data_IF_605737911768
#
_entry.id   IF_605737911768
#
_cell.length_a   1.000
_cell.length_b   1.000
_cell.length_c   1.000
_cell.angle_alpha   90.00
_cell.angle_beta   90.00
_cell.angle_gamma   90.00
#
_symmetry.space_group_name_H-M   'P 1'
#
loop_
_entity.id
_entity.type
_entity.pdbx_description
1 polymer ?
#
# COMPACT_ATOMS: atom_id res chain seq x y z
N UNK A 1 -22.31 15.11 19.20
CA UNK A 1 -21.69 15.91 19.54
C UNK A 1 -21.07 15.75 19.46
N UNK A 2 -19.55 16.75 19.51
CA UNK A 2 -18.22 17.45 18.69
C UNK A 2 -17.20 16.93 20.07
N UNK A 3 -16.19 15.78 20.47
CA UNK A 3 -15.33 15.65 21.53
C UNK A 3 -14.83 16.99 21.75
N UNK A 4 -14.26 17.22 23.05
CA UNK A 4 -13.53 18.25 23.38
C UNK A 4 -11.79 17.94 23.57
N UNK A 5 -11.14 18.55 23.58
CA UNK A 5 -10.01 18.27 24.13
C UNK A 5 -9.86 17.71 25.70
N UNK A 6 -10.74 18.17 26.37
CA UNK A 6 -10.78 18.01 28.07
C UNK A 6 -11.59 16.98 27.87
N UNK A 7 -12.33 16.34 26.91
CA UNK A 7 -12.79 15.28 27.03
C UNK A 7 -12.04 13.75 26.93
N UNK A 8 -10.83 14.86 25.91
CA UNK A 8 -9.57 13.37 25.17
C UNK A 8 -8.87 13.28 26.80
N UNK A 9 -8.89 14.34 27.32
CA UNK A 9 -7.51 14.56 28.20
C UNK A 9 -8.25 13.11 29.70
N UNK A 10 -8.93 13.01 29.60
CA UNK A 10 -9.65 12.15 30.81
C UNK A 10 -10.60 10.67 30.10
N UNK A 11 -10.57 10.33 29.01
CA UNK A 11 -10.59 9.13 28.58
C UNK A 11 -8.92 8.31 28.65
N UNK A 12 -9.38 6.91 29.19
CA UNK A 12 -8.66 5.82 29.26
C UNK A 12 -7.86 5.62 28.30
N UNK A 13 -6.96 4.89 27.95
CA UNK A 13 -5.88 4.68 26.40
C UNK A 13 -6.82 3.60 25.63
N UNK A 14 -7.81 2.71 26.09
CA UNK A 14 -8.46 1.81 25.56
C UNK A 14 -9.78 2.81 24.97
N UNK A 15 -10.73 3.67 25.53
CA UNK A 15 -11.58 4.61 25.19
C UNK A 15 -10.62 5.39 23.79
N UNK A 16 -10.02 5.88 23.64
CA UNK A 16 -9.03 6.68 22.86
C UNK A 16 -9.04 5.68 21.49
N UNK A 17 -8.31 4.58 22.24
CA UNK A 17 -8.61 3.43 20.89
C UNK A 17 -9.49 3.27 19.95
N UNK A 18 -10.79 3.11 21.10
CA UNK A 18 -11.39 2.43 20.13
C UNK A 18 -12.26 4.02 19.38
N UNK A 19 -12.14 4.97 20.23
CA UNK A 19 -12.95 6.28 19.34
C UNK A 19 -11.78 6.07 18.05
N UNK A 20 -11.10 6.34 17.87
CA UNK A 20 -9.54 6.16 16.47
C UNK A 20 -10.11 5.51 15.52
N UNK A 21 -10.68 4.19 16.21
CA UNK A 21 -11.12 2.35 15.49
C UNK A 21 -12.48 2.92 14.82
N UNK A 22 -13.61 3.88 15.81
CA UNK A 22 -14.39 4.22 15.01
C UNK A 22 -14.81 5.13 14.33
N UNK A 23 -13.75 5.90 14.10
CA UNK A 23 -13.50 7.42 13.38
C UNK A 23 -12.33 6.94 12.34
N UNK A 24 -11.84 5.58 11.76
CA UNK A 24 -11.33 5.26 10.60
C UNK A 24 -11.72 4.47 9.57
N UNK A 25 -11.49 5.32 8.62
CA UNK A 25 -12.50 4.69 7.37
C UNK A 25 -12.03 3.31 6.86
N UNK A 26 -10.41 3.05 7.10
CA UNK A 26 -10.42 1.53 6.69
C UNK A 26 -10.49 0.89 8.24
N UNK A 27 -10.64 0.55 9.59
CA UNK A 27 -11.42 0.08 10.16
C UNK A 27 -12.91 -0.60 9.75
N UNK A 28 -13.48 0.71 8.63
CA UNK A 28 -15.26 0.60 8.41
C UNK A 28 -14.99 -0.65 7.16
N UNK A 29 -13.85 -0.38 6.80
CA UNK A 29 -13.41 -1.60 5.30
C UNK A 29 -12.92 -2.59 5.72
N UNK A 30 -12.61 -3.00 6.79
CA UNK A 30 -12.17 -4.02 7.28
C UNK A 30 -13.10 -4.92 8.13
N UNK A 31 -13.99 -3.69 8.91
CA UNK A 31 -14.96 -4.86 9.25
C UNK A 31 -16.35 -4.79 8.44
N UNK A 32 -16.34 -4.29 7.25
CA UNK A 32 -16.92 -4.39 5.88
C UNK A 32 -18.31 -3.56 5.97
N UNK A 33 -18.33 -2.54 6.57
CA UNK A 33 -19.31 -1.26 6.71
C UNK A 33 -19.16 -0.69 5.52
N UNK A 34 -18.10 -0.47 4.99
CA UNK A 34 -17.75 -0.22 3.73
C UNK A 34 -17.17 -0.72 2.64
N UNK A 35 -18.32 -1.26 1.70
CA UNK A 35 -17.44 -1.46 0.51
C UNK A 35 -16.13 -1.43 -0.15
N UNK A 36 -15.60 -2.52 -0.68
CA UNK A 36 -14.44 -2.24 -1.46
C UNK A 36 -14.09 -2.98 -1.84
N UNK A 37 -13.22 -3.45 -3.18
CA UNK A 37 -12.70 -4.06 -3.84
C UNK A 37 -11.42 -5.04 -3.57
N UNK A 38 -11.73 -5.70 -2.84
CA UNK A 38 -10.94 -7.03 -1.67
C UNK A 38 -10.16 -7.84 -2.89
N UNK A 39 -8.77 -8.25 -2.99
CA UNK A 39 -8.06 -8.91 -3.41
C UNK A 39 -7.32 -10.28 -2.55
N UNK A 40 -7.36 -9.78 -1.16
CA UNK A 40 -6.69 -10.86 -0.53
C UNK A 40 -7.43 -11.08 0.94
N UNK A 41 -7.05 -11.65 1.71
CA UNK A 41 -7.54 -11.65 2.93
C UNK A 41 -7.34 -12.59 3.84
N UNK A 42 -6.85 -12.60 4.84
CA UNK A 42 -6.22 -13.48 5.84
C UNK A 42 -6.59 -13.39 7.27
N UNK A 43 -6.10 -13.74 8.62
CA UNK A 43 -6.06 -13.69 10.03
C UNK A 43 -5.75 -12.19 10.37
N UNK A 44 -5.07 -11.96 9.55
CA UNK A 44 -3.74 -9.99 10.34
C UNK A 44 -4.10 -9.34 9.21
N UNK A 45 -4.62 -9.42 7.60
CA UNK A 45 -4.34 -8.10 7.24
C UNK A 45 -5.59 -7.95 6.05
N UNK A 46 -5.90 -7.45 5.20
CA UNK A 46 -6.96 -7.13 4.02
C UNK A 46 -5.64 -6.45 3.36
N UNK A 47 -6.01 -6.85 1.63
CA UNK A 47 -5.50 -5.97 0.50
C UNK A 47 -6.77 -5.66 -0.28
N UNK A 48 -7.05 -4.57 -0.49
CA UNK A 48 -7.87 -3.79 -1.54
C UNK A 48 -7.46 -3.27 -2.52
N UNK A 49 -8.15 -2.88 -3.49
CA UNK A 49 -8.00 -1.78 -4.27
C UNK A 49 -7.96 -0.44 -4.14
N UNK A 50 -6.79 0.27 -4.28
CA UNK A 50 -7.07 1.67 -3.84
C UNK A 50 -8.34 2.41 -5.13
N UNK A 51 -9.29 3.10 -4.95
CA UNK A 51 -10.56 3.99 -5.67
C UNK A 51 -10.34 5.29 -6.07
N UNK A 52 -8.72 5.87 -5.35
CA UNK A 52 -7.94 6.92 -6.04
C UNK A 52 -6.56 6.59 -6.71
N UNK A 53 -6.53 6.06 -7.33
CA UNK A 53 -5.00 5.25 -8.00
C UNK A 53 -4.10 6.03 -8.03
N UNK A 54 -2.69 5.89 -7.43
CA UNK A 54 -1.81 6.63 -8.08
C UNK A 54 -1.13 5.75 -9.49
N UNK A 55 -1.39 4.90 -9.62
CA UNK A 55 -1.06 4.10 -11.16
C UNK A 55 -2.53 2.83 -10.91
N UNK A 56 -2.76 2.49 -12.21
CA UNK A 56 -3.65 1.51 -12.31
C UNK A 56 -3.23 0.00 -11.64
N UNK A 57 -4.18 -0.68 -10.80
CA UNK A 57 -3.84 -1.97 -9.88
C UNK A 57 -3.02 -0.99 -8.88
N UNK A 58 -3.25 -0.28 -7.93
CA UNK A 58 -2.64 0.56 -6.66
C UNK A 58 -3.31 -0.44 -5.82
N UNK A 59 -2.25 -0.92 -4.89
CA UNK A 59 -3.09 -2.01 -3.51
C UNK A 59 -3.01 -1.34 -2.64
N UNK A 60 -3.93 -1.22 -1.60
CA UNK A 60 -3.44 -0.90 0.12
C UNK A 60 -3.56 -2.44 0.83
N UNK A 61 -2.63 -2.33 1.05
CA UNK A 61 -2.68 -3.75 2.41
C UNK A 61 -2.17 -2.62 3.67
N UNK A 62 -3.52 -3.60 4.17
CA UNK A 62 -3.86 -2.92 5.72
C UNK A 62 -3.77 -3.99 7.05
N UNK A 63 -3.12 -3.89 7.90
CA UNK A 63 -3.30 -4.74 8.82
C UNK A 63 -5.06 -4.67 9.72
N UNK A 64 -5.72 -5.62 10.08
CA UNK A 64 -6.89 -5.90 10.52
C UNK A 64 -7.08 -4.73 11.72
N UNK A 65 -6.19 -4.77 13.05
CA UNK A 65 -5.95 -3.88 13.79
C UNK A 65 -5.45 -2.95 13.22
N UNK A 66 -5.83 -1.89 14.56
CA UNK A 66 -6.09 -0.45 14.04
C UNK A 66 -4.58 -0.02 14.57
N UNK A 67 -3.59 0.92 14.13
CA UNK A 67 -2.41 1.09 14.08
C UNK A 67 -2.32 2.72 13.34
N UNK A 68 -2.25 3.17 13.99
CA UNK A 68 -1.73 4.99 13.70
C UNK A 68 -1.54 5.08 12.76
N UNK A 69 -0.01 4.96 12.70
CA UNK A 69 1.44 4.08 11.79
C UNK A 69 2.16 3.23 12.35
N UNK A 70 3.22 3.00 11.53
CA UNK A 70 3.56 1.86 11.66
C UNK A 70 4.74 1.02 12.55
N UNK A 71 5.35 1.88 13.33
CA UNK A 71 5.99 1.96 14.60
C UNK A 71 5.24 1.91 16.28
N UNK A 72 3.94 1.83 15.65
CA UNK A 72 2.91 1.15 16.62
C UNK A 72 2.92 -0.06 16.59
N UNK A 73 2.69 -0.94 15.20
CA UNK A 73 2.29 -2.18 15.04
C UNK A 73 2.98 -2.95 15.75
N UNK A 74 2.72 -4.52 16.08
CA UNK A 74 3.69 -5.35 16.75
C UNK A 74 4.46 -5.91 15.34
N UNK A 75 6.06 -6.19 15.87
CA UNK A 75 6.97 -6.65 15.17
C UNK A 75 6.26 -8.11 14.06
N UNK A 76 5.35 -9.03 14.83
CA UNK A 76 4.86 -9.98 13.78
C UNK A 76 4.23 -9.23 12.78
N UNK A 77 3.07 -8.39 13.31
CA UNK A 77 2.54 -8.40 12.18
C UNK A 77 3.01 -7.19 10.91
N UNK A 78 4.22 -6.68 11.63
CA UNK A 78 4.73 -5.63 10.91
C UNK A 78 5.30 -7.32 9.59
N UNK A 79 6.23 -8.02 10.12
CA UNK A 79 6.73 -8.87 9.65
C UNK A 79 5.59 -9.65 8.19
N UNK A 80 4.50 -9.59 9.08
CA UNK A 80 3.63 -10.39 8.15
C UNK A 80 3.11 -9.74 7.42
N UNK A 81 2.71 -8.39 7.38
CA UNK A 81 2.64 -7.22 6.42
C UNK A 81 3.29 -6.98 5.14
N UNK A 82 4.26 -6.80 5.56
CA UNK A 82 6.25 -7.96 4.47
C UNK A 82 5.69 -8.66 3.40
N UNK A 83 5.37 -9.69 4.25
CA UNK A 83 5.29 -10.90 3.64
C UNK A 83 4.77 -10.94 2.58
N UNK A 84 3.13 -10.80 3.18
CA UNK A 84 1.72 -10.37 1.81
C UNK A 84 2.36 -9.64 1.02
N UNK A 85 2.83 -8.21 1.46
CA UNK A 85 3.21 -7.01 0.26
C UNK A 85 4.44 -7.44 -0.73
N UNK A 86 5.65 -8.62 -0.19
CA UNK A 86 5.93 -9.13 -1.65
C UNK A 86 4.71 -10.12 -2.49
N UNK A 87 4.35 -11.21 -1.64
CA UNK A 87 3.52 -11.31 -2.66
C UNK A 87 2.49 -10.57 -3.63
N UNK A 88 1.86 -9.67 -3.11
CA UNK A 88 1.10 -8.51 -4.11
C UNK A 88 1.65 -7.88 -5.07
N UNK A 89 3.30 -7.80 -4.92
CA UNK A 89 4.22 -7.16 -5.63
C UNK A 89 4.59 -7.66 -6.70
N UNK A 90 4.29 -9.28 -6.72
CA UNK A 90 4.63 -10.36 -7.60
C UNK A 90 3.43 -10.56 -8.31
N UNK A 91 2.53 -10.12 -7.92
CA UNK A 91 1.11 -10.96 -8.33
C UNK A 91 1.17 -9.84 -9.38
N UNK A 92 0.73 -8.23 -9.23
CA UNK A 92 1.09 -7.43 -9.94
C UNK A 92 2.45 -7.13 -11.30
N UNK A 93 3.51 -7.38 -10.84
CA UNK A 93 4.38 -7.44 -12.02
C UNK A 93 3.46 -8.32 -13.21
N UNK A 94 3.35 -9.97 -12.64
CA UNK A 94 3.01 -11.23 -13.41
C UNK A 94 1.80 -10.83 -13.99
N UNK A 95 0.63 -10.03 -13.30
CA UNK A 95 -0.63 -10.29 -13.87
C UNK A 95 -1.41 -8.57 -14.83
N UNK A 96 -0.36 -8.01 -14.44
CA UNK A 96 -0.57 -6.44 -15.28
C UNK A 96 0.84 -6.34 -16.32
N UNK A 97 1.51 -6.98 -16.60
CA UNK A 97 2.39 -6.50 -17.29
C UNK A 97 3.54 -5.53 -17.01
N UNK A 98 3.31 -5.04 -15.83
CA UNK A 98 4.46 -3.53 -15.22
C UNK A 98 5.55 -4.50 -15.16
N UNK A 99 6.53 -3.51 -15.39
CA UNK A 99 7.77 -3.42 -15.25
C UNK A 99 8.73 -3.08 -13.73
N UNK A 100 7.54 -3.08 -12.77
CA UNK A 100 8.13 -2.77 -11.79
C UNK A 100 7.12 -2.17 -10.31
N UNK A 101 7.54 -2.43 -8.94
CA UNK A 101 6.57 -2.15 -8.24
C UNK A 101 7.02 -0.77 -7.32
N UNK A 102 6.11 -0.48 -6.48
CA UNK A 102 6.74 0.89 -5.76
C UNK A 102 5.96 0.09 -4.24
N UNK A 103 6.79 0.15 -3.41
CA UNK A 103 5.94 -0.01 -2.13
C UNK A 103 6.67 1.11 -1.14
N UNK A 104 5.55 1.77 -0.68
CA UNK A 104 5.66 3.19 0.33
C UNK A 104 4.80 2.90 1.49
N UNK A 105 5.11 3.24 2.19
CA UNK A 105 4.60 4.06 4.20
C UNK A 105 4.77 5.13 4.41
N UNK A 106 3.86 5.96 4.45
CA UNK A 106 3.68 6.99 5.11
C UNK A 106 3.52 6.88 6.76
N UNK A 107 4.17 7.37 7.69
CA UNK A 107 3.91 7.69 8.63
C UNK A 107 3.85 9.19 9.30
N UNK A 108 2.36 9.87 9.47
CA UNK A 108 1.79 10.97 9.72
C UNK A 108 1.28 11.72 8.34
N UNK A 109 0.61 13.01 8.78
CA UNK A 109 0.43 13.81 7.50
C UNK A 109 1.62 14.17 6.84
N UNK A 110 2.17 14.97 7.73
CA UNK A 110 3.76 15.37 6.99
C UNK A 110 4.24 14.56 5.85
N UNK A 111 4.09 13.38 6.47
CA UNK A 111 4.87 12.54 5.36
C UNK A 111 4.37 11.63 4.24
N UNK A 112 2.80 12.64 3.94
CA UNK A 112 1.59 12.18 2.87
C UNK A 112 0.66 10.75 3.46
N UNK A 113 0.28 10.51 4.31
CA UNK A 113 -0.58 9.45 5.41
C UNK A 113 -1.61 10.11 4.70
N UNK A 114 -2.47 9.38 4.70
CA UNK A 114 -4.20 9.99 4.12
C UNK A 114 -4.83 10.02 5.71
N UNK A 115 -5.20 8.65 6.55
CA UNK A 115 -5.36 8.56 7.34
C UNK A 115 -4.79 8.03 8.30
N UNK A 116 -5.08 7.77 9.61
CA UNK A 116 -4.61 7.18 10.80
C UNK A 116 -4.57 5.58 10.87
N UNK A 117 -4.37 4.87 9.97
CA UNK A 117 -4.25 3.62 10.12
C UNK A 117 -3.07 3.16 9.09
N UNK A 118 -2.41 2.33 9.35
CA UNK A 118 -1.05 1.83 9.10
C UNK A 118 -1.37 1.22 7.74
N UNK A 119 -1.14 1.83 6.54
CA UNK A 119 -1.00 1.62 5.13
C UNK A 119 0.00 1.11 4.23
N UNK A 120 0.99 -0.13 3.87
CA UNK A 120 1.22 -0.50 2.81
C UNK A 120 0.67 -0.34 1.10
N UNK A 121 1.17 0.65 0.83
CA UNK A 121 0.99 1.09 -0.82
C UNK A 121 1.98 0.18 -1.63
N UNK A 122 1.14 -0.38 -2.75
CA UNK A 122 1.85 -1.42 -3.68
C UNK A 122 1.19 -0.80 -4.98
N UNK A 123 2.53 0.24 -5.39
CA UNK A 123 2.07 1.15 -6.56
C UNK A 123 2.71 -0.01 -7.76
N UNK A 124 1.72 -0.90 -8.55
CA UNK A 124 2.24 -0.83 -10.40
C UNK A 124 2.93 0.07 -11.07
N UNK A 125 4.36 -0.06 -11.49
CA UNK A 125 5.34 1.06 -12.31
C UNK A 125 5.78 0.37 -13.55
N UNK A 126 5.30 1.79 -14.60
CA UNK A 126 5.65 1.49 -15.90
C UNK A 126 6.92 2.98 -16.03
N UNK A 127 7.36 2.58 -17.55
CA UNK A 127 8.39 3.63 -18.12
C UNK A 127 7.74 4.66 -18.35
N UNK A 128 7.67 6.00 -17.80
CA UNK A 128 6.62 6.98 -17.85
C UNK A 128 5.39 7.38 -17.39
N UNK A 129 5.02 6.50 -16.23
CA UNK A 129 3.73 6.63 -15.85
C UNK A 129 3.37 7.84 -15.24
N UNK A 130 4.64 9.09 -15.46
CA UNK A 130 4.34 10.34 -14.42
C UNK A 130 4.36 9.98 -13.14
N UNK A 131 4.52 9.53 -12.63
CA UNK A 131 4.58 9.17 -10.74
C UNK A 131 6.63 8.94 -10.32
N UNK A 132 6.72 10.49 -9.82
CA UNK A 132 7.81 10.85 -9.88
C UNK A 132 8.35 10.37 -7.78
N UNK A 133 9.02 9.76 -8.13
CA UNK A 133 9.98 9.22 -6.80
C UNK A 133 11.37 9.79 -6.84
N UNK A 134 11.56 10.78 -7.15
CA UNK A 134 13.37 11.65 -6.74
C UNK A 134 13.34 12.47 -5.77
N UNK A 135 13.80 11.74 -4.75
CA UNK A 135 14.16 12.65 -3.68
C UNK A 135 15.41 13.31 -3.88
N UNK A 136 15.32 14.90 -3.78
CA UNK A 136 16.22 15.73 -3.61
C UNK A 136 17.11 15.74 -2.55
N UNK A 137 18.37 15.77 -3.05
CA UNK A 137 19.36 15.68 -2.49
C UNK A 137 19.74 17.34 -1.21
N UNK A 138 19.78 17.03 -0.02
CA UNK A 138 20.15 18.22 0.87
C UNK A 138 21.30 18.09 1.18
N UNK A 139 22.62 18.92 0.73
CA UNK A 139 23.98 18.81 0.89
C UNK A 139 23.94 19.13 2.82
N UNK A 140 24.89 18.32 3.28
CA UNK A 140 24.70 17.98 4.72
C UNK A 140 26.62 17.88 4.83
N UNK A 141 26.82 18.62 6.01
CA UNK A 141 28.40 18.40 6.50
C UNK A 141 28.69 17.58 7.17
N UNK A 142 29.73 17.15 7.12
CA UNK A 142 30.39 15.83 8.33
C UNK A 142 30.17 15.72 9.81
N UNK A 143 30.38 16.95 10.03
CA UNK A 143 29.91 17.03 11.39
C UNK A 143 28.61 17.37 11.66
N UNK A 144 28.07 17.31 10.83
CA UNK A 144 26.22 17.48 11.18
C UNK A 144 25.75 16.04 11.11
N UNK A 145 26.25 15.08 9.97
CA UNK A 145 26.21 14.19 10.12
C UNK A 145 26.37 12.71 11.06
N UNK A 146 28.00 13.41 11.94
CA UNK A 146 28.48 12.54 13.30
C UNK A 146 27.36 13.17 14.13
N UNK A 147 26.71 14.49 14.15
CA UNK A 147 25.71 14.62 15.43
C UNK A 147 24.44 13.96 15.71
N UNK A 148 23.78 13.80 14.11
CA UNK A 148 22.69 13.17 13.66
C UNK A 148 23.12 11.81 13.93
N UNK A 149 23.73 11.30 13.65
CA UNK A 149 24.40 9.55 14.13
C UNK A 149 24.42 9.64 15.53
N UNK A 150 25.05 10.17 16.20
CA UNK A 150 25.10 9.91 17.91
C UNK A 150 23.74 10.15 18.67
N UNK A 151 22.97 11.21 17.91
CA UNK A 151 21.69 11.19 18.20
C UNK A 151 20.24 10.32 17.97
N UNK A 152 20.54 9.72 16.80
CA UNK A 152 19.93 8.13 16.42
C UNK A 152 19.97 7.41 17.10
N UNK A 153 21.47 7.05 17.44
CA UNK A 153 22.31 5.76 17.87
C UNK A 153 21.34 5.99 19.13
N UNK A 154 21.52 6.74 20.05
CA UNK A 154 21.03 6.89 21.41
C UNK A 154 19.21 6.57 21.10
N UNK A 155 18.85 7.60 20.63
CA UNK A 155 17.49 7.46 20.66
C UNK A 155 17.11 5.67 20.26
N UNK A 156 17.57 5.20 19.28
CA UNK A 156 17.50 3.62 18.94
C UNK A 156 17.78 3.09 20.67
N UNK A 157 18.69 2.94 21.04
CA UNK A 157 18.99 2.06 22.48
C UNK A 157 17.98 2.20 23.20
N UNK A 158 17.43 3.49 23.32
CA UNK A 158 16.02 3.75 24.71
C UNK A 158 15.28 3.27 23.90
N UNK A 159 14.57 3.68 22.67
CA UNK A 159 13.20 3.89 22.04
C UNK A 159 12.83 2.52 21.26
N UNK A 160 14.06 1.69 20.73
CA UNK A 160 13.85 0.55 19.63
C UNK A 160 13.64 -0.94 20.02
N UNK A 161 13.23 -1.83 20.35
CA UNK A 161 13.27 -3.17 20.90
C UNK A 161 14.46 -3.79 19.82
N UNK A 162 14.80 -3.29 18.70
CA UNK A 162 16.00 -3.62 17.98
C UNK A 162 17.11 -4.25 19.04
N UNK A 163 17.54 -5.34 19.29
CA UNK A 163 18.44 -6.16 19.91
C UNK A 163 19.88 -5.20 19.20
N UNK A 164 20.79 -4.87 19.95
CA UNK A 164 22.36 -4.80 19.59
C UNK A 164 22.61 -6.64 18.80
N UNK A 165 22.23 -6.74 17.56
CA UNK A 165 23.26 -7.67 17.41
C UNK A 165 24.66 -7.15 17.23
N UNK A 166 25.57 -7.78 17.95
CA UNK A 166 27.39 -7.33 17.96
C UNK A 166 27.97 -7.35 16.76
N UNK A 167 28.26 -6.29 16.45
CA UNK A 167 29.09 -6.48 14.71
C UNK A 167 29.83 -7.68 14.61
N UNK A 168 28.69 -7.98 13.52
CA UNK A 168 29.53 -9.44 12.84
C UNK A 168 30.73 -9.11 12.14
N UNK A 169 31.37 -9.86 13.08
CA UNK A 169 33.25 -9.78 12.51
C UNK A 169 33.12 -10.26 11.62
N UNK A 170 33.00 -9.48 10.18
CA UNK A 170 33.23 -9.80 8.62
C UNK A 170 34.85 -10.41 9.11
N UNK A 171 35.04 -11.82 9.20
CA UNK A 171 36.49 -12.60 8.87
C UNK A 171 36.53 -12.39 7.39
N UNK A 172 37.38 -11.56 6.87
CA UNK A 172 38.11 -11.20 6.03
C UNK A 172 38.43 -12.60 5.07
N UNK A 173 38.19 -13.77 5.45
CA UNK A 173 38.46 -14.82 4.28
C UNK A 173 37.65 -14.66 3.12
N UNK A 174 38.10 -13.68 2.36
CA UNK A 174 37.10 -13.83 0.94
C UNK A 174 37.88 -14.93 0.49
N UNK A 175 37.51 -16.40 0.65
CA UNK A 175 38.53 -17.29 -0.66
C UNK A 175 38.19 -16.74 -1.56
N UNK A 176 38.88 -15.98 -2.33
CA UNK A 176 39.35 -15.97 -3.90
C UNK A 176 38.74 -16.96 -4.36
N UNK A 177 37.23 -17.52 -4.76
CA UNK A 177 37.09 -18.39 -5.88
C UNK A 177 38.16 -18.04 -6.69
N UNK A 178 38.74 -19.46 -7.44
CA UNK A 178 40.13 -18.94 -8.22
C UNK A 178 38.98 -19.16 -9.66
N UNK A 179 39.24 -18.22 -10.79
CA UNK A 179 38.30 -18.36 -11.53
C UNK A 179 37.91 -19.09 -12.24
N UNK A 180 36.85 -19.90 -12.66
CA UNK A 180 36.46 -20.87 -12.96
C UNK A 180 37.25 -20.81 -15.07
N UNK A 181 38.20 -22.59 -14.56
CA UNK A 181 39.21 -22.55 -15.51
C UNK A 181 38.28 -22.55 -16.97
N UNK A 182 38.56 -22.14 -17.64
CA UNK A 182 37.71 -22.07 -19.40
C UNK A 182 37.72 -23.19 -19.57
N UNK A 183 36.10 -23.95 -19.71
CA UNK A 183 36.02 -24.92 -20.26
C UNK A 183 37.28 -25.41 -21.27
N UNK A 184 38.06 -26.29 -21.12
CA UNK A 184 38.70 -27.20 -22.40
C UNK A 184 37.99 -26.76 -23.91
N UNK A 185 38.78 -26.71 -24.82
CA UNK A 185 38.59 -26.46 -26.38
C UNK A 185 37.66 -27.43 -27.09
N UNK A 186 37.10 -28.40 -26.54
CA UNK A 186 36.80 -29.63 -27.14
C UNK A 186 35.17 -30.17 -27.20
N UNK A 187 34.25 -28.73 -26.03
CA UNK A 187 33.25 -29.09 -26.77
C UNK A 187 32.09 -27.56 -27.28
N UNK A 188 32.57 -27.09 -27.96
CA UNK A 188 32.02 -26.21 -29.11
C UNK A 188 31.39 -26.25 -30.50
N UNK A 189 30.46 -27.19 -29.67
CA UNK A 189 29.30 -27.51 -30.83
C UNK A 189 27.92 -28.04 -30.55
N UNK A 190 26.86 -27.65 -30.06
CA UNK A 190 25.58 -27.18 -29.65
C UNK A 190 25.02 -26.75 -28.03
N UNK A 191 25.30 -25.74 -28.36
CA UNK A 191 24.42 -24.71 -27.35
C UNK A 191 23.02 -24.03 -28.44
N UNK A 192 22.27 -24.59 -28.25
CA UNK A 192 20.75 -24.57 -28.92
C UNK A 192 20.27 -23.29 -28.12
N UNK A 193 20.48 -22.23 -30.18
CA UNK A 193 19.94 -20.83 -29.99
C UNK A 193 18.71 -20.95 -29.27
N UNK A 194 17.87 -20.16 -28.47
CA UNK A 194 16.55 -19.75 -28.75
C UNK A 194 16.30 -18.34 -28.76
N UNK A 195 15.75 -18.47 -29.45
CA UNK A 195 15.71 -16.89 -30.65
C UNK A 195 14.59 -16.46 -29.67
N UNK A 196 15.37 -15.09 -29.47
CA UNK A 196 14.44 -14.06 -28.44
C UNK A 196 14.46 -13.03 -30.49
N UNK A 197 13.27 -13.27 -31.08
CA UNK A 197 12.61 -12.86 -31.87
C UNK A 197 12.27 -11.14 -31.28
N UNK A 198 13.36 -10.34 -31.49
CA UNK A 198 12.79 -8.72 -31.52
C UNK A 198 11.56 -8.74 -32.63
N UNK A 199 10.48 -8.19 -31.98
CA UNK A 199 9.67 -7.78 -32.67
C UNK A 199 9.36 -6.42 -32.41
N UNK A 200 10.00 -5.59 -33.16
CA UNK A 200 9.75 -4.20 -32.98
C UNK A 200 8.68 -4.47 -34.17
N UNK A 201 8.01 -3.17 -33.85
CA UNK A 201 6.49 -3.12 -34.76
C UNK A 201 5.17 -4.25 -34.10
N UNK A 202 4.70 -3.18 -33.15
CA UNK A 202 2.88 -3.37 -32.85
C UNK A 202 2.08 -2.10 -32.47
N UNK A 203 1.80 -1.25 -33.49
CA UNK A 203 0.80 -0.28 -33.49
C UNK A 203 0.70 0.69 -31.70
N UNK A 204 0.49 1.90 -31.90
CA UNK A 204 0.19 2.97 -30.77
C UNK A 204 -1.69 2.62 -30.84
N UNK A 205 -2.25 1.37 -29.89
CA UNK A 205 -3.34 0.98 -29.61
C UNK A 205 -3.58 1.66 -28.27
N UNK A 206 -4.11 2.42 -27.43
CA UNK A 206 -5.14 3.20 -26.55
C UNK A 206 -5.54 1.71 -25.82
N UNK A 207 -5.33 0.93 -25.15
CA UNK A 207 -5.91 -0.38 -24.33
C UNK A 207 -7.25 0.62 -23.49
N UNK A 208 -8.16 0.64 -24.34
CA UNK A 208 -9.40 0.52 -23.91
C UNK A 208 -9.94 -0.39 -23.36
N UNK A 209 -10.81 -0.20 -22.08
CA UNK A 209 -11.60 -1.37 -21.46
C UNK A 209 -12.81 -1.46 -22.25
N UNK A 210 -13.52 -2.98 -22.36
CA UNK A 210 -14.80 -2.82 -23.60
C UNK A 210 -15.89 -2.93 -22.71
N UNK A 211 -16.70 -1.83 -22.96
CA UNK A 211 -17.67 -1.48 -22.66
C UNK A 211 -19.05 -2.37 -22.76
N UNK A 212 -19.64 -2.99 -21.93
CA UNK A 212 -21.21 -3.74 -22.51
C UNK A 212 -22.03 -3.11 -23.49
N UNK A 213 -22.77 -3.99 -23.91
CA UNK A 213 -23.60 -3.51 -25.23
C UNK A 213 -25.04 -2.87 -24.49
N UNK A 214 -25.70 -1.89 -25.36
CA UNK A 214 -26.99 -1.71 -24.22
C UNK A 214 -28.08 -1.87 -24.81
N UNK A 215 -28.71 -2.37 -23.40
CA UNK A 215 -30.34 -3.34 -24.18
C UNK A 215 -31.02 -2.13 -24.50
N UNK A 216 -32.33 -1.95 -25.35
CA UNK A 216 -33.09 -1.91 -25.83
C UNK A 216 -34.35 -1.85 -24.38
N UNK A 217 -34.89 -0.54 -24.49
CA UNK A 217 -36.91 -0.51 -24.13
C UNK A 217 -36.65 0.80 -24.34
N UNK A 218 -37.70 1.33 -25.46
CA UNK A 218 -38.85 1.32 -25.29
C UNK A 218 -39.69 1.99 -24.45
N UNK A 219 -40.48 3.30 -25.23
CA UNK A 219 -41.70 4.12 -24.14
C UNK A 219 -41.45 4.79 -23.05
N UNK A 220 -42.76 5.74 -23.78
CA UNK A 220 -43.61 6.68 -23.03
C UNK A 220 -43.74 6.35 -21.60
N UNK A 221 -44.12 6.94 -20.58
CA UNK A 221 -45.21 7.71 -20.45
C UNK A 221 -45.24 8.14 -19.23
N UNK A 222 -46.10 9.86 -18.87
CA UNK A 222 -46.21 10.79 -17.86
C UNK A 222 -47.21 10.30 -17.01
N UNK A 223 -47.59 10.27 -15.38
CA UNK A 223 -48.16 10.66 -14.57
C UNK A 223 -48.00 11.22 -13.11
N UNK A 224 -48.12 12.45 -12.44
CA UNK A 224 -48.50 12.76 -11.48
C UNK A 224 -49.38 12.63 -10.49
N UNK A 225 -48.63 12.66 -8.73
CA UNK A 225 -49.65 12.59 -7.97
C UNK A 225 -49.12 12.54 -6.46
N UNK A 226 -48.92 13.10 -5.46
CA UNK A 226 -49.21 14.05 -4.37
C UNK A 226 -48.89 12.75 -3.40
N UNK A 227 -48.57 13.12 -1.81
CA UNK A 227 -47.43 12.25 -1.05
C UNK A 227 -48.18 11.42 0.04
N UNK A 228 -47.60 10.79 1.20
CA UNK A 228 -48.37 10.51 1.79
C UNK A 228 -46.97 9.52 2.77
N UNK A 229 -47.14 10.33 4.08
CA UNK A 229 -46.89 9.40 5.24
C UNK A 229 -45.41 9.07 5.81
N UNK A 230 -44.86 9.81 6.43
CA UNK A 230 -43.45 9.70 7.81
C UNK A 230 -43.89 8.37 8.26
N UNK A 231 -43.41 7.00 8.67
CA UNK A 231 -43.17 6.47 9.70
C UNK A 231 -41.68 6.29 10.22
N UNK A 232 -41.63 5.39 11.46
CA UNK A 232 -40.79 5.98 11.97
C UNK A 232 -39.18 5.38 11.82
N UNK A 233 -38.19 6.20 12.24
CA UNK A 233 -36.88 6.04 12.07
C UNK A 233 -35.77 4.85 12.86
N UNK A 234 -35.86 3.85 11.83
CA UNK A 234 -34.94 2.78 11.40
C UNK A 234 -33.54 3.99 11.26
N UNK A 235 -32.42 3.33 12.18
CA UNK A 235 -31.21 3.68 11.71
C UNK A 235 -30.36 2.79 11.01
N UNK A 236 -30.92 2.83 9.84
CA UNK A 236 -29.87 1.57 8.47
C UNK A 236 -28.68 2.77 8.91
N UNK A 237 -27.71 2.06 8.93
CA UNK A 237 -26.71 2.02 8.59
C UNK A 237 -26.36 2.79 7.57
N UNK A 238 -26.11 4.14 7.02
CA UNK A 238 -25.60 4.05 6.00
C UNK A 238 -24.62 3.52 5.09
N UNK A 239 -24.83 2.66 4.34
CA UNK A 239 -24.02 2.21 3.45
C UNK A 239 -23.27 3.65 3.00
N UNK A 240 -22.40 4.12 2.92
CA UNK A 240 -21.35 4.73 2.44
C UNK A 240 -21.27 4.29 0.80
N UNK A 241 -21.30 5.40 0.27
CA UNK A 241 -21.03 5.36 -1.27
C UNK A 241 -19.75 5.60 -1.72
N UNK A 242 -19.18 4.46 -2.11
CA UNK A 242 -17.74 4.65 -2.62
C UNK A 242 -17.38 6.19 -3.06
N UNK A 243 -18.23 7.04 -4.27
CA UNK A 243 -18.06 8.16 -4.06
C UNK A 243 -18.50 8.94 -3.19
N UNK A 244 -18.57 8.93 -2.42
CA UNK A 244 -18.34 9.88 -0.84
C UNK A 244 -17.19 9.52 0.07
N UNK A 245 -16.86 8.16 -0.42
CA UNK A 245 -15.53 7.78 0.23
C UNK A 245 -14.46 8.60 -0.30
N UNK A 246 -14.10 8.46 -1.85
CA UNK A 246 -13.32 9.06 -2.63
C UNK A 246 -13.39 10.64 -2.28
N UNK A 247 -14.18 11.64 -1.89
CA UNK A 247 -14.43 13.17 -1.51
C UNK A 247 -13.74 13.16 -0.11
N UNK A 248 -13.86 11.88 0.59
CA UNK A 248 -12.81 12.34 2.36
C UNK A 248 -11.80 12.29 2.30
N UNK A 249 -10.61 11.96 0.94
CA UNK A 249 -9.48 11.45 0.93
C UNK A 249 -8.93 12.44 -0.34
N UNK A 250 -9.66 13.66 -1.12
CA UNK A 250 -9.46 14.80 -1.91
C UNK A 250 -9.11 15.94 -1.01
#
# INVERSE_FOLDING_TARGET
MAITEEDLKNMSPEQIAELQKQNCIFCHIISGRVASKKIYEDEQCIAILDINPANPGHMLLLPKEHYAILPQAPDDVIGHLFMVAKALSQAALKSLGVRGTTILIANGIVAGQKAPHVMVHIIPRMQGDGLGFQLPEKPISDSELEKLKGLLERSLKKHAGVKEEEPIEVKNNVEVIPPRKKPREEDSEKVVEAEFEDRDEFNTGSAAIPEDPPGEQSGEQSENEEPEAESPEEKKDKELDIDEIARLFS
#
